data_IF_951114964108
#
_entry.id   IF_951114964108
#
_cell.length_a   1.000
_cell.length_b   1.000
_cell.length_c   1.000
_cell.angle_alpha   90.00
_cell.angle_beta   90.00
_cell.angle_gamma   90.00
#
_symmetry.space_group_name_H-M   'P 1'
#
loop_
_entity.id
_entity.type
_entity.pdbx_description
1 polymer ?
#
# COMPACT_ATOMS: atom_id res chain seq x y z
N UNK A 1 29.29 -23.61 61.92
CA UNK A 1 29.23 -22.56 61.02
C UNK A 1 29.10 -23.16 59.86
N UNK A 2 28.45 -23.40 59.13
CA UNK A 2 28.55 -23.80 57.53
C UNK A 2 27.12 -23.28 57.30
N UNK A 3 26.99 -23.07 55.93
CA UNK A 3 25.97 -21.99 55.68
C UNK A 3 24.99 -22.53 55.38
N UNK A 4 23.48 -21.86 54.86
CA UNK A 4 22.35 -22.45 54.60
C UNK A 4 22.05 -22.99 52.97
N UNK A 5 21.88 -23.68 52.54
CA UNK A 5 21.61 -24.21 51.33
C UNK A 5 20.46 -23.05 50.49
N UNK A 6 21.01 -22.24 49.51
CA UNK A 6 20.14 -21.39 49.00
C UNK A 6 18.84 -22.58 47.68
N UNK A 7 17.79 -22.68 47.74
CA UNK A 7 16.93 -22.90 46.13
C UNK A 7 17.62 -22.28 44.98
N UNK A 8 17.61 -23.30 44.53
CA UNK A 8 18.03 -22.79 43.16
C UNK A 8 16.65 -22.62 42.08
N UNK A 9 17.14 -21.15 42.04
CA UNK A 9 15.65 -20.59 40.97
C UNK A 9 16.07 -21.12 39.83
N UNK A 10 15.16 -22.60 39.49
CA UNK A 10 14.73 -23.34 38.37
C UNK A 10 14.32 -22.42 37.46
N UNK A 11 15.03 -21.78 36.44
CA UNK A 11 14.92 -20.95 35.91
C UNK A 11 13.45 -21.47 34.81
N UNK A 12 12.21 -21.00 34.98
CA UNK A 12 11.53 -20.80 34.53
C UNK A 12 11.48 -20.83 32.70
N UNK A 13 11.43 -22.02 31.93
CA UNK A 13 12.11 -22.06 30.89
C UNK A 13 10.10 -21.50 30.10
N UNK A 14 10.99 -20.18 29.83
CA UNK A 14 9.88 -19.54 28.74
C UNK A 14 9.23 -20.51 28.08
N UNK A 15 8.11 -21.09 27.76
CA UNK A 15 7.30 -22.01 26.76
C UNK A 15 7.13 -20.75 26.19
N UNK A 16 7.56 -20.55 24.98
CA UNK A 16 6.89 -19.75 24.50
C UNK A 16 5.75 -19.74 23.58
N UNK A 17 4.34 -18.73 23.81
CA UNK A 17 3.02 -19.01 24.25
C UNK A 17 2.74 -19.94 22.24
N UNK A 18 2.48 -20.80 22.10
CA UNK A 18 2.21 -21.56 21.39
C UNK A 18 1.69 -20.81 19.64
N UNK A 19 2.26 -20.48 18.64
CA UNK A 19 2.04 -19.59 17.62
C UNK A 19 0.41 -20.08 17.83
N UNK A 20 -0.43 -18.18 17.65
CA UNK A 20 -1.63 -18.38 18.03
C UNK A 20 -2.23 -19.18 16.53
N UNK A 21 -2.94 -19.97 16.64
CA UNK A 21 -3.71 -20.86 16.05
C UNK A 21 -5.11 -20.16 15.16
N UNK A 22 -5.09 -18.89 16.03
CA UNK A 22 -6.18 -17.81 14.83
C UNK A 22 -5.45 -16.96 13.80
N UNK A 23 -6.16 -16.78 13.01
CA UNK A 23 -5.69 -15.57 11.81
C UNK A 23 -5.08 -14.43 12.26
N UNK A 24 -3.84 -14.08 11.30
CA UNK A 24 -3.25 -13.17 11.88
C UNK A 24 -3.36 -12.01 12.30
N UNK A 25 -5.15 -11.96 11.45
CA UNK A 25 -5.65 -10.21 11.77
C UNK A 25 -6.21 -9.92 12.93
N UNK A 26 -6.15 -11.20 14.04
CA UNK A 26 -6.76 -11.01 14.88
C UNK A 26 -5.81 -11.17 16.12
N UNK A 27 -4.43 -11.42 15.95
CA UNK A 27 -3.51 -11.69 16.87
C UNK A 27 -2.85 -9.91 17.73
N UNK A 28 -2.56 -10.25 18.94
CA UNK A 28 -2.28 -8.75 19.39
C UNK A 28 -0.88 -8.60 18.99
N UNK A 29 -0.76 -6.82 19.32
CA UNK A 29 0.64 -6.60 18.66
C UNK A 29 2.16 -6.86 19.63
N UNK A 30 1.81 -7.74 20.38
CA UNK A 30 2.96 -8.97 21.27
C UNK A 30 2.52 -9.82 20.72
N UNK A 31 1.67 -10.25 20.21
CA UNK A 31 2.20 -11.72 19.08
C UNK A 31 2.63 -12.04 18.13
N UNK A 32 2.39 -10.61 17.49
CA UNK A 32 2.94 -10.14 16.04
C UNK A 32 5.00 -9.84 16.49
N UNK A 33 5.23 -9.15 18.06
CA UNK A 33 5.76 -9.11 18.00
C UNK A 33 7.45 -10.72 18.48
N UNK A 34 7.01 -11.17 18.63
CA UNK A 34 6.93 -12.92 19.77
C UNK A 34 7.40 -13.71 18.14
N UNK A 35 6.16 -13.44 17.19
CA UNK A 35 6.36 -14.17 15.87
C UNK A 35 7.44 -13.20 14.97
N UNK A 36 7.79 -12.45 15.33
CA UNK A 36 8.96 -11.92 14.59
C UNK A 36 10.46 -11.97 15.29
N UNK A 37 10.56 -12.30 16.55
CA UNK A 37 11.28 -12.73 17.43
C UNK A 37 12.04 -14.10 17.06
N UNK A 38 10.93 -14.75 16.68
CA UNK A 38 10.87 -16.77 16.44
C UNK A 38 11.50 -16.99 15.10
N UNK A 39 12.42 -17.85 14.68
CA UNK A 39 12.38 -18.30 13.18
C UNK A 39 11.44 -19.73 12.83
N UNK A 40 10.54 -18.79 12.52
CA UNK A 40 8.89 -19.46 12.27
C UNK A 40 8.85 -18.71 10.90
N UNK A 41 9.45 -19.12 9.47
CA UNK A 41 8.89 -19.12 8.35
C UNK A 41 7.63 -19.32 7.91
N UNK A 42 6.43 -20.33 8.38
CA UNK A 42 5.38 -20.57 8.25
C UNK A 42 4.24 -19.47 9.09
N UNK A 43 4.74 -18.71 10.18
CA UNK A 43 4.06 -17.96 10.37
C UNK A 43 5.08 -16.42 10.11
N UNK A 44 6.12 -16.18 9.35
CA UNK A 44 6.42 -14.55 8.78
C UNK A 44 5.04 -15.04 7.44
N UNK A 45 4.75 -16.10 6.82
CA UNK A 45 4.54 -16.25 5.45
C UNK A 45 3.13 -15.64 5.86
N UNK A 46 2.83 -15.93 7.26
CA UNK A 46 0.82 -15.64 7.06
C UNK A 46 0.97 -13.95 7.33
N UNK A 47 2.15 -13.59 8.03
CA UNK A 47 2.13 -12.43 7.95
C UNK A 47 2.08 -11.53 7.07
N UNK A 48 2.60 -12.02 6.00
CA UNK A 48 2.92 -11.34 4.60
C UNK A 48 1.62 -11.78 3.92
N UNK A 49 1.15 -12.72 3.84
CA UNK A 49 -0.27 -12.89 3.62
C UNK A 49 -1.19 -11.94 3.73
N UNK A 50 -1.64 -11.59 5.35
CA UNK A 50 -2.53 -10.54 5.58
C UNK A 50 -1.95 -9.34 5.30
N UNK A 51 -0.05 -8.56 5.48
CA UNK A 51 -0.22 -7.11 4.39
C UNK A 51 -0.42 -7.87 3.29
N UNK A 52 0.05 -8.21 1.93
CA UNK A 52 -0.28 -8.20 0.89
C UNK A 52 -1.66 -8.28 0.43
N UNK A 53 -2.82 -8.69 1.67
CA UNK A 53 -4.77 -8.43 1.13
C UNK A 53 -4.79 -7.02 1.80
N UNK A 54 -4.17 -6.20 2.95
CA UNK A 54 -4.32 -5.18 3.42
C UNK A 54 -3.44 -4.78 3.43
N UNK A 55 -2.51 -4.00 3.02
CA UNK A 55 -1.18 -3.19 3.40
C UNK A 55 -1.66 -1.98 4.45
N UNK A 56 -2.09 -1.39 4.57
CA UNK A 56 -2.76 0.23 5.47
C UNK A 56 -3.68 -0.54 6.43
N UNK A 57 -3.72 -1.75 6.34
CA UNK A 57 -4.44 -2.74 7.47
C UNK A 57 -4.23 -2.88 8.88
N UNK A 58 -4.47 -3.36 9.66
CA UNK A 58 -4.02 -3.41 11.32
C UNK A 58 -3.48 -4.50 11.37
N UNK A 59 -2.83 -5.62 10.86
CA UNK A 59 -1.97 -5.91 10.72
C UNK A 59 -0.38 -5.68 10.23
N UNK A 60 -0.47 -5.03 8.92
CA UNK A 60 0.78 -3.87 8.37
C UNK A 60 0.71 -2.83 9.42
N UNK A 61 0.14 -2.39 10.34
CA UNK A 61 0.30 -1.33 11.41
C UNK A 61 0.97 -1.99 12.78
N UNK A 62 0.47 -3.08 12.80
CA UNK A 62 1.01 -3.92 13.93
C UNK A 62 2.63 -4.24 13.98
N UNK A 63 2.80 -4.34 12.22
CA UNK A 63 4.36 -4.79 11.96
C UNK A 63 5.25 -3.48 11.96
N UNK A 64 4.84 -2.56 11.70
CA UNK A 64 5.59 -1.37 11.76
C UNK A 64 6.05 -1.03 13.00
N UNK A 65 4.76 -0.84 13.51
CA UNK A 65 5.06 -0.37 15.73
C UNK A 65 6.31 -1.34 15.89
N UNK A 66 6.11 -2.76 15.60
CA UNK A 66 7.05 -3.46 15.90
C UNK A 66 8.74 -3.50 15.37
N UNK A 67 8.63 -3.12 14.25
CA UNK A 67 9.61 -2.61 13.63
C UNK A 67 10.62 -1.55 13.76
N UNK A 68 9.64 -0.09 14.64
CA UNK A 68 10.18 0.60 14.68
C UNK A 68 10.74 0.56 16.18
N UNK A 69 9.80 0.01 17.28
CA UNK A 69 10.40 0.07 18.79
C UNK A 69 11.24 -1.40 18.86
N UNK A 70 11.83 -1.92 18.02
CA UNK A 70 12.54 -3.80 18.24
C UNK A 70 14.06 -3.48 17.99
N UNK A 71 15.36 -3.94 18.80
CA UNK A 71 16.23 -4.50 18.39
C UNK A 71 15.90 -5.30 16.46
N UNK A 72 17.44 -5.73 16.35
CA UNK A 72 17.37 -5.96 15.02
C UNK A 72 16.96 -7.12 15.17
N UNK A 73 15.64 -7.73 14.46
CA UNK A 73 15.34 -9.41 14.23
C UNK A 73 15.58 -9.44 12.56
N UNK A 74 15.79 -10.84 12.39
CA UNK A 74 17.01 -11.27 11.25
C UNK A 74 15.98 -11.02 9.73
N UNK A 75 15.14 -10.93 10.32
CA UNK A 75 13.42 -10.57 9.14
C UNK A 75 13.26 -9.10 9.14
N UNK A 76 13.53 -8.50 10.58
CA UNK A 76 13.00 -7.06 9.87
C UNK A 76 12.71 -6.06 9.05
N UNK A 77 14.42 -6.48 8.09
CA UNK A 77 14.27 -6.04 7.05
C UNK A 77 13.81 -6.62 5.78
N UNK A 78 13.55 -7.53 5.79
CA UNK A 78 12.49 -8.56 4.71
C UNK A 78 11.01 -8.27 5.13
N UNK A 79 10.84 -7.88 6.24
CA UNK A 79 9.37 -7.54 6.56
C UNK A 79 9.35 -5.51 6.07
N UNK A 80 10.44 -5.11 6.53
CA UNK A 80 10.14 -3.72 6.15
C UNK A 80 9.97 -4.04 4.89
N UNK A 81 10.91 -4.47 3.43
CA UNK A 81 10.47 -4.34 2.46
C UNK A 81 9.35 -4.94 1.29
N UNK A 82 9.02 -6.41 2.58
CA UNK A 82 7.40 -6.20 2.03
C UNK A 82 6.20 -5.37 2.51
N UNK A 83 6.27 -4.55 2.98
CA UNK A 83 5.44 -3.70 3.60
C UNK A 83 5.53 -2.29 2.40
N UNK A 84 6.49 -1.92 2.43
CA UNK A 84 7.21 -1.29 1.08
C UNK A 84 6.58 -1.71 -0.26
N UNK A 85 6.86 -2.65 -0.76
CA UNK A 85 6.41 -3.11 -2.01
C UNK A 85 5.20 -3.54 -2.59
N UNK A 86 4.51 -3.99 -1.02
CA UNK A 86 3.33 -4.39 -1.47
C UNK A 86 2.50 -2.85 -1.61
N UNK A 87 3.06 -1.58 -0.62
CA UNK A 87 2.47 -0.13 -1.26
C UNK A 87 2.59 0.24 -2.50
N UNK A 88 3.84 0.13 -2.78
CA UNK A 88 4.06 0.93 -4.16
C UNK A 88 3.33 0.27 -4.99
N UNK A 89 3.57 -1.19 -5.39
CA UNK A 89 2.39 -1.82 -5.87
C UNK A 89 0.82 -1.90 -6.03
N UNK A 90 0.37 -0.96 -4.68
CA UNK A 90 -0.82 -0.49 -4.82
C UNK A 90 -1.14 0.96 -5.33
N UNK A 91 -0.19 1.68 -5.17
CA UNK A 91 -0.17 2.90 -5.52
C UNK A 91 -0.14 2.73 -7.13
N UNK A 92 0.80 2.12 -7.50
CA UNK A 92 1.11 1.78 -8.83
C UNK A 92 -0.52 1.50 -9.75
N UNK A 93 -0.96 0.71 -9.34
CA UNK A 93 -2.76 0.29 -9.48
C UNK A 93 -3.31 0.97 -9.23
N UNK A 94 -3.15 1.98 -8.79
CA UNK A 94 -4.00 2.74 -8.67
C UNK A 94 -3.56 3.68 -9.48
N UNK A 95 -2.70 4.65 -9.39
CA UNK A 95 -2.08 5.08 -10.88
C UNK A 95 -2.62 5.08 -12.09
N UNK A 96 -2.74 3.41 -12.27
CA UNK A 96 -2.79 2.58 -13.54
C UNK A 96 -4.37 2.92 -13.75
N UNK A 97 -4.95 2.79 -12.69
CA UNK A 97 -6.92 3.51 -12.65
C UNK A 97 -7.25 4.29 -12.92
N UNK A 98 -6.29 5.72 -12.47
CA UNK A 98 -6.59 6.90 -12.75
C UNK A 98 -5.98 7.06 -13.96
N UNK A 99 -4.83 6.39 -14.62
CA UNK A 99 -4.70 6.84 -15.97
C UNK A 99 -5.95 6.20 -17.17
N UNK A 100 -6.25 5.16 -17.08
CA UNK A 100 -7.74 4.73 -17.65
C UNK A 100 -8.60 6.03 -17.64
N UNK A 101 -8.69 6.30 -16.27
CA UNK A 101 -9.87 7.63 -16.35
C UNK A 101 -9.58 8.48 -17.46
N UNK A 102 -8.49 8.99 -17.01
CA UNK A 102 -7.98 10.19 -18.20
C UNK A 102 -8.13 10.00 -19.50
N UNK A 103 -7.34 8.49 -19.92
CA UNK A 103 -7.44 8.36 -21.27
C UNK A 103 -9.09 8.56 -21.78
N UNK A 104 -10.43 7.57 -21.27
CA UNK A 104 -11.55 7.72 -21.37
C UNK A 104 -11.97 9.36 -21.67
N UNK A 105 -11.44 10.35 -20.40
CA UNK A 105 -11.84 11.48 -21.02
C UNK A 105 -11.40 12.56 -22.11
N UNK A 106 -10.34 12.16 -22.23
CA UNK A 106 -9.59 12.18 -23.42
C UNK A 106 -10.54 11.96 -24.53
N UNK A 107 -10.00 10.54 -25.07
CA UNK A 107 -10.91 10.47 -26.06
C UNK A 107 -12.87 10.55 -25.94
N UNK A 108 -13.17 10.97 -24.91
CA UNK A 108 -14.70 11.36 -25.05
C UNK A 108 -14.68 12.91 -25.44
N UNK A 109 -13.40 13.77 -25.44
CA UNK A 109 -13.78 15.22 -25.82
C UNK A 109 -13.08 15.10 -27.28
N UNK A 110 -12.26 14.12 -28.19
CA UNK A 110 -11.91 14.32 -29.08
C UNK A 110 -11.28 15.26 -29.60
N UNK A 111 -10.30 15.45 -28.30
CA UNK A 111 -9.17 16.59 -28.54
C UNK A 111 -7.64 15.26 -28.97
N UNK A 112 -6.80 15.63 -29.09
CA UNK A 112 -5.80 15.37 -29.57
C UNK A 112 -4.19 15.45 -28.21
N UNK A 113 -3.92 14.81 -27.65
CA UNK A 113 -3.06 14.83 -26.24
C UNK A 113 -2.70 16.11 -25.91
N UNK A 114 -1.89 16.98 -27.22
CA UNK A 114 -1.10 18.09 -26.97
C UNK A 114 -2.25 19.46 -26.70
N UNK A 115 -3.35 19.11 -27.56
CA UNK A 115 -4.74 20.34 -27.46
C UNK A 115 -5.43 19.85 -26.13
N UNK A 116 -5.15 18.78 -25.69
CA UNK A 116 -5.99 18.73 -24.50
C UNK A 116 -4.89 18.99 -23.15
N UNK A 117 -3.75 18.51 -23.08
CA UNK A 117 -3.04 19.00 -21.88
C UNK A 117 -2.65 20.76 -22.13
N UNK A 118 -2.56 21.38 -23.54
CA UNK A 118 -2.83 23.23 -23.47
C UNK A 118 -3.98 23.47 -22.19
N UNK A 119 -4.96 23.00 -23.07
CA UNK A 119 -7.00 23.09 -22.11
C UNK A 119 -7.05 23.13 -20.94
N UNK A 120 -6.17 22.21 -20.34
CA UNK A 120 -6.43 21.76 -18.75
C UNK A 120 -5.02 22.27 -18.31
N UNK A 121 -4.23 23.47 -18.60
CA UNK A 121 -3.08 23.80 -18.50
C UNK A 121 -2.01 23.05 -17.29
N UNK A 122 -1.33 22.28 -18.26
CA UNK A 122 -0.40 21.56 -17.73
C UNK A 122 0.31 20.87 -19.18
N UNK A 123 2.07 20.92 -18.66
CA UNK A 123 3.02 20.40 -19.61
C UNK A 123 2.60 19.26 -20.19
N UNK A 124 2.51 19.20 -21.20
CA UNK A 124 2.68 17.90 -22.50
C UNK A 124 3.45 16.91 -21.68
N UNK A 125 4.64 17.38 -21.27
CA UNK A 125 5.05 15.73 -20.28
C UNK A 125 4.37 15.22 -19.32
N UNK A 126 3.69 16.28 -18.33
CA UNK A 126 3.19 15.81 -17.26
C UNK A 126 1.78 14.84 -17.48
N UNK A 127 0.96 15.73 -18.20
CA UNK A 127 -0.24 15.13 -19.05
C UNK A 127 0.32 13.30 -19.57
N UNK A 128 1.31 13.34 -20.35
CA UNK A 128 1.76 11.90 -20.78
C UNK A 128 2.51 11.48 -19.76
N UNK A 129 3.10 11.79 -18.86
CA UNK A 129 2.84 10.93 -16.85
C UNK A 129 1.61 10.37 -16.62
N UNK A 130 0.55 10.87 -16.38
CA UNK A 130 -0.31 10.69 -16.18
C UNK A 130 -1.17 9.86 -17.16
N UNK A 131 -1.16 9.80 -18.40
CA UNK A 131 -1.58 8.76 -19.80
C UNK A 131 -0.58 7.65 -19.27
N UNK A 132 0.44 7.83 -18.95
CA UNK A 132 1.28 6.57 -18.65
C UNK A 132 0.73 5.65 -17.01
N UNK A 133 0.16 6.23 -16.26
CA UNK A 133 0.13 6.23 -14.86
C UNK A 133 1.22 6.24 -14.38
N UNK A 134 1.91 6.93 -14.96
CA UNK A 134 3.55 7.17 -13.48
C UNK A 134 3.46 7.63 -12.19
N UNK A 135 2.31 9.02 -12.80
CA UNK A 135 1.69 9.46 -12.04
C UNK A 135 0.10 9.94 -11.84
N UNK A 136 -0.17 10.29 -10.67
CA UNK A 136 -1.77 10.37 -10.15
C UNK A 136 -1.77 12.25 -10.78
N UNK A 137 -2.52 12.33 -11.62
CA UNK A 137 -3.20 14.09 -11.56
C UNK A 137 -3.79 14.54 -10.19
N UNK A 138 -3.33 15.15 -9.12
CA UNK A 138 -4.33 16.19 -8.52
C UNK A 138 -5.76 16.33 -8.45
N UNK A 139 -6.50 15.53 -7.34
CA UNK A 139 -8.15 15.63 -7.91
C UNK A 139 -8.84 17.15 -8.42
N UNK A 140 -8.28 18.08 -8.19
CA UNK A 140 -8.87 19.41 -8.95
C UNK A 140 -8.80 19.26 -10.69
N UNK A 141 -7.04 18.72 -10.68
CA UNK A 141 -6.98 18.72 -12.38
C UNK A 141 -8.06 17.77 -12.66
N UNK A 142 -8.49 16.87 -11.93
CA UNK A 142 -9.75 15.49 -12.52
C UNK A 142 -10.74 16.31 -12.84
N UNK A 143 -11.23 16.75 -11.72
CA UNK A 143 -12.44 17.99 -12.14
C UNK A 143 -12.22 18.45 -13.51
N UNK A 144 -11.15 19.36 -13.62
CA UNK A 144 -11.30 20.30 -14.90
C UNK A 144 -11.36 19.50 -16.61
N UNK A 145 -10.46 18.33 -16.12
CA UNK A 145 -10.48 17.27 -17.36
C UNK A 145 -11.75 16.76 -17.42
N UNK A 146 -12.70 16.54 -16.79
CA UNK A 146 -14.03 15.94 -16.81
C UNK A 146 -14.66 17.34 -17.36
N UNK A 147 -14.88 17.90 -16.86
CA UNK A 147 -15.55 19.65 -17.54
C UNK A 147 -15.03 19.55 -19.14
N UNK A 148 -14.07 19.66 -19.15
CA UNK A 148 -13.48 20.06 -20.54
C UNK A 148 -13.90 19.34 -21.74
N UNK A 149 -13.67 17.93 -21.08
CA UNK A 149 -14.43 16.56 -22.07
C UNK A 149 -15.67 16.75 -22.22
N UNK A 150 -16.59 16.73 -20.77
CA UNK A 150 -17.73 16.75 -21.18
C UNK A 150 -18.44 18.53 -22.40
N UNK A 151 -17.71 18.99 -22.17
CA UNK A 151 -18.09 20.88 -22.85
C UNK A 151 -17.63 20.13 -24.60
N UNK A 152 -16.71 19.66 -25.06
CA UNK A 152 -16.39 19.28 -25.95
C UNK A 152 -17.21 18.39 -26.92
N UNK A 153 -18.07 16.89 -25.58
CA UNK A 153 -18.51 16.16 -26.05
C UNK A 153 -19.39 16.88 -26.68
N UNK A 154 -20.33 17.39 -25.87
CA UNK A 154 -21.76 18.29 -26.06
C UNK A 154 -21.36 19.00 -27.54
N UNK A 155 -20.58 19.90 -27.43
CA UNK A 155 -20.04 20.63 -28.97
C UNK A 155 -20.04 19.65 -30.40
N UNK A 156 -19.60 18.30 -29.96
CA UNK A 156 -19.65 17.48 -31.20
C UNK A 156 -20.95 16.88 -31.89
N UNK A 157 -21.86 16.85 -30.43
CA UNK A 157 -23.05 16.11 -30.62
C UNK A 157 -24.38 16.86 -31.57
N UNK A 158 -23.94 18.40 -31.21
CA UNK A 158 -24.55 19.65 -31.43
C UNK A 158 -23.95 19.41 -32.80
N UNK A 159 -23.07 18.98 -33.80
CA UNK A 159 -22.45 19.19 -34.77
C UNK A 159 -23.16 18.52 -35.85
N UNK A 160 -23.10 17.17 -35.23
CA UNK A 160 -23.68 15.78 -35.51
C UNK A 160 -25.19 15.41 -36.31
N UNK A 161 -26.13 17.14 -35.28
CA UNK A 161 -27.60 16.80 -35.81
C UNK A 161 -27.90 17.60 -36.51
N UNK A 162 -27.11 18.46 -37.19
CA UNK A 162 -27.35 19.86 -37.83
C UNK A 162 -26.83 19.61 -39.54
#
# INVERSE_FOLDING_TARGET
>A
MVAPEMPEVRGSDRRAAPADDRPVEFWPTAAIRAALENDDLAVWQRIVVAIKRDPFGRTARQVEEVLETARPYGVSRAMSEVLQRTREHLEANECAEVARHVRLLLERSGLGEQEFASRIGVPAEDFAAYLRGSTSPPASLMIRMGRLSERFAKMRSQRSTD
#
